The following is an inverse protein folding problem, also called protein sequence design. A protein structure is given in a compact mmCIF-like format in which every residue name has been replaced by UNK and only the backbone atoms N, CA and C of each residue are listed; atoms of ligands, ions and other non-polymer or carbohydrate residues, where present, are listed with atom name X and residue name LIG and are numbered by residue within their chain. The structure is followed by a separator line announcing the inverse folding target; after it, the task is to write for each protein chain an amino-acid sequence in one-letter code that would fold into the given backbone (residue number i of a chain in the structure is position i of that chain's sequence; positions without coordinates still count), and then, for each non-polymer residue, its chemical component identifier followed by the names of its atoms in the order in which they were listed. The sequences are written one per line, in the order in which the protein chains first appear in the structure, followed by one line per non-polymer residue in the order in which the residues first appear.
data_IF_438083082386
#
_entry.id   IF_438083082386
#
_cell.length_a   1.000
_cell.length_b   1.000
_cell.length_c   1.000
_cell.angle_alpha   90.00
_cell.angle_beta   90.00
_cell.angle_gamma   90.00
#
_symmetry.space_group_name_H-M   'P 1'
#
loop_
_entity.id
_entity.type
_entity.pdbx_description
1 polymer ?
#
# COMPACT_ATOMS: atom_id res chain seq x y z
N UNK A 1 36.99 38.45 -16.52
CA UNK A 1 35.39 38.85 -16.56
C UNK A 1 34.34 37.67 -16.80
N UNK A 2 34.49 37.05 -17.82
CA UNK A 2 33.77 36.16 -18.97
C UNK A 2 34.21 34.93 -18.24
N UNK A 3 35.81 34.15 -18.28
CA UNK A 3 36.00 33.46 -17.40
C UNK A 3 35.29 32.98 -16.24
N UNK A 4 35.37 34.12 -15.13
CA UNK A 4 34.98 33.64 -13.75
C UNK A 4 33.58 33.68 -13.70
N UNK A 5 32.77 34.63 -14.59
CA UNK A 5 31.24 34.01 -14.75
C UNK A 5 30.87 32.65 -15.56
N UNK A 6 31.72 32.02 -16.20
CA UNK A 6 31.42 30.84 -16.81
C UNK A 6 31.90 29.62 -15.39
N UNK A 7 32.62 29.85 -14.84
CA UNK A 7 32.69 28.98 -13.59
C UNK A 7 31.94 29.14 -12.35
N UNK A 8 31.48 30.11 -12.18
CA UNK A 8 29.89 30.34 -11.30
C UNK A 8 28.74 29.93 -11.66
N UNK A 9 28.53 30.14 -13.28
CA UNK A 9 27.34 29.70 -13.94
C UNK A 9 27.56 28.04 -13.76
N UNK A 10 28.74 27.33 -13.87
CA UNK A 10 28.76 25.73 -13.75
C UNK A 10 28.62 24.82 -12.25
N UNK A 11 29.05 26.01 -11.07
CA UNK A 11 28.86 25.99 -9.47
C UNK A 11 27.39 25.82 -9.39
N UNK A 12 26.46 26.49 -9.92
CA UNK A 12 24.95 26.55 -9.59
C UNK A 12 24.32 25.45 -10.01
N UNK A 13 24.78 24.85 -11.59
CA UNK A 13 23.54 23.87 -12.22
C UNK A 13 24.42 22.37 -11.67
N UNK A 14 25.26 22.56 -10.62
CA UNK A 14 25.73 20.86 -9.91
C UNK A 14 24.92 20.79 -8.69
N UNK A 15 24.59 22.15 -8.54
CA UNK A 15 23.89 22.18 -6.75
C UNK A 15 22.33 21.83 -6.80
N UNK A 16 21.91 21.45 -8.15
CA UNK A 16 20.31 21.75 -8.43
C UNK A 16 19.60 20.38 -8.69
N UNK A 17 20.74 19.03 -8.47
CA UNK A 17 20.07 17.56 -9.36
C UNK A 17 19.81 16.90 -8.07
N UNK A 18 20.54 16.65 -7.00
CA UNK A 18 19.97 15.04 -5.99
C UNK A 18 19.28 14.49 -5.91
N UNK A 19 17.47 15.79 -5.44
CA UNK A 19 16.68 15.05 -4.61
C UNK A 19 15.12 13.85 -5.95
N UNK A 20 15.59 14.34 -7.11
CA UNK A 20 14.86 13.62 -7.61
C UNK A 20 14.95 12.11 -7.75
N UNK A 21 16.55 11.67 -8.09
CA UNK A 21 17.09 10.33 -8.10
C UNK A 21 17.06 9.89 -7.17
N UNK A 22 17.46 10.07 -5.64
CA UNK A 22 16.79 9.54 -4.65
C UNK A 22 15.63 9.18 -4.34
N UNK A 23 14.24 9.57 -4.51
CA UNK A 23 12.80 9.13 -4.38
C UNK A 23 12.75 7.88 -5.73
N UNK A 24 12.98 8.38 -7.03
CA UNK A 24 13.34 6.86 -8.07
C UNK A 24 13.95 5.78 -7.54
N UNK A 25 14.71 5.45 -6.57
CA UNK A 25 15.76 4.52 -6.08
C UNK A 25 14.78 3.62 -5.24
N UNK A 26 14.21 4.21 -4.11
CA UNK A 26 13.39 4.05 -2.95
C UNK A 26 12.43 3.56 -3.34
N UNK A 27 11.55 4.13 -4.41
CA UNK A 27 10.32 3.24 -5.32
C UNK A 27 10.44 2.31 -6.28
N UNK A 28 11.84 2.10 -6.65
CA UNK A 28 12.17 1.06 -6.99
C UNK A 28 12.25 -0.29 -6.55
N UNK A 29 13.24 -0.03 -5.28
CA UNK A 29 13.24 -0.66 -4.13
C UNK A 29 12.11 -1.71 -3.94
N UNK A 30 11.14 -0.53 -3.28
CA UNK A 30 9.85 -1.35 -3.02
C UNK A 30 9.34 -1.83 -3.94
N UNK A 31 9.46 -1.59 -5.07
CA UNK A 31 8.44 -2.75 -6.71
C UNK A 31 9.30 -4.08 -6.87
N UNK A 32 10.75 -3.87 -6.39
CA UNK A 32 11.74 -4.93 -6.19
C UNK A 32 11.04 -6.18 -4.71
N UNK A 33 11.32 -5.37 -3.92
CA UNK A 33 10.91 -5.98 -2.77
C UNK A 33 9.60 -7.19 -2.74
N UNK A 34 8.05 -6.32 -3.25
CA UNK A 34 7.25 -6.25 -3.20
C UNK A 34 7.21 -7.60 -4.44
N UNK A 35 7.29 -7.33 -5.64
CA UNK A 35 7.33 -8.71 -6.72
C UNK A 35 8.41 -9.67 -6.26
N UNK A 36 9.19 -9.74 -5.68
CA UNK A 36 9.72 -10.89 -4.67
C UNK A 36 8.88 -11.90 -4.29
N UNK A 37 7.84 -10.66 -3.80
CA UNK A 37 6.66 -11.96 -2.94
C UNK A 37 5.95 -12.65 -3.32
N UNK A 38 5.75 -14.24 -3.51
CA UNK A 38 4.84 -14.64 -4.21
C UNK A 38 3.79 -14.86 -2.83
N UNK A 39 4.00 -15.48 -2.18
CA UNK A 39 2.94 -15.92 -0.99
C UNK A 39 3.70 -15.24 0.30
N UNK A 40 2.64 -14.92 1.25
CA UNK A 40 2.89 -13.94 2.52
C UNK A 40 2.10 -14.43 3.50
N UNK A 41 1.98 -14.67 4.54
CA UNK A 41 1.40 -15.00 5.95
C UNK A 41 2.03 -13.57 7.02
N UNK A 42 0.80 -13.03 7.48
CA UNK A 42 1.30 -11.63 8.15
C UNK A 42 0.28 -11.67 9.24
N UNK A 43 0.42 -11.00 10.84
CA UNK A 43 -0.71 -10.75 11.16
C UNK A 43 -0.88 -9.63 11.05
N UNK A 44 -1.88 -8.99 11.38
CA UNK A 44 -2.65 -7.77 11.09
C UNK A 44 -3.34 -6.93 12.16
N UNK A 45 -3.39 -5.52 12.71
CA UNK A 45 -4.32 -4.73 13.16
C UNK A 45 -5.12 -3.88 12.61
N UNK A 46 -5.94 -4.62 12.37
CA UNK A 46 -7.00 -3.14 11.47
C UNK A 46 -8.09 -2.61 12.46
N UNK A 47 -8.32 -1.05 11.80
CA UNK A 47 -8.41 -0.02 12.57
C UNK A 47 -9.73 0.46 11.23
N UNK A 48 -11.31 0.38 12.10
CA UNK A 48 -11.96 1.50 11.20
C UNK A 48 -13.24 2.29 12.09
N UNK A 49 -13.16 2.79 12.18
CA UNK A 49 -14.19 3.88 12.93
C UNK A 49 -13.63 3.17 14.99
N UNK A 50 -14.37 3.06 15.25
CA UNK A 50 -14.27 3.28 16.62
C UNK A 50 -13.73 2.02 16.77
N UNK A 51 -13.73 0.23 15.83
CA UNK A 51 -13.25 -0.43 15.76
C UNK A 51 -12.06 -1.08 15.02
N UNK A 52 -11.57 -1.63 16.60
CA UNK A 52 -9.80 -2.06 16.25
C UNK A 52 -10.31 -3.89 16.55
N UNK A 53 -9.71 -4.67 15.14
CA UNK A 53 -9.92 -5.68 14.66
C UNK A 53 -8.42 -6.44 14.60
N UNK A 54 -8.10 -7.77 14.97
CA UNK A 54 -7.06 -8.49 15.01
C UNK A 54 -7.16 -9.79 14.17
N UNK A 55 -5.89 -10.11 13.75
CA UNK A 55 -5.83 -11.63 12.93
C UNK A 55 -4.80 -11.81 12.04
N UNK A 56 -4.70 -12.71 11.28
CA UNK A 56 -3.47 -13.35 10.54
C UNK A 56 -3.91 -13.80 9.02
N UNK A 57 -3.62 -13.19 8.00
CA UNK A 57 -3.99 -13.17 6.35
C UNK A 57 -2.68 -14.03 5.91
N UNK A 58 -3.17 -14.97 4.76
CA UNK A 58 -2.54 -15.74 4.28
C UNK A 58 -2.59 -14.88 2.70
N UNK A 59 -1.77 -14.36 1.96
CA UNK A 59 -1.62 -14.18 0.46
C UNK A 59 -1.15 -15.20 -0.56
N UNK A 60 -1.71 -15.11 -1.75
CA UNK A 60 -1.14 -16.04 -2.83
C UNK A 60 -1.32 -15.29 -3.96
N UNK A 61 -0.16 -14.77 -4.07
CA UNK A 61 0.01 -13.55 -5.53
C UNK A 61 -1.23 -14.66 -6.57
N UNK A 62 -1.42 -13.83 -7.69
CA UNK A 62 -2.23 -12.72 -8.21
C UNK A 62 -3.29 -12.69 -7.35
N UNK A 63 -4.40 -13.61 -6.68
CA UNK A 63 -5.45 -13.39 -6.84
C UNK A 63 -5.98 -13.93 -5.51
N UNK A 64 -5.39 -14.16 -4.58
CA UNK A 64 -5.89 -15.19 -3.30
C UNK A 64 -5.33 -14.43 -2.06
N UNK A 65 -6.63 -13.72 -1.20
CA UNK A 65 -5.96 -13.60 -0.08
C UNK A 65 -7.53 -14.28 0.78
N UNK A 66 -6.48 -14.96 1.97
CA UNK A 66 -8.04 -15.12 3.22
C UNK A 66 -7.33 -14.63 4.54
N UNK A 67 -7.81 -14.05 5.40
CA UNK A 67 -7.73 -12.96 6.40
C UNK A 67 -8.78 -14.13 7.48
N UNK A 68 -8.09 -14.13 8.78
CA UNK A 68 -8.86 -14.76 9.79
C UNK A 68 -8.80 -14.06 10.89
N UNK A 69 -10.14 -13.07 11.32
CA UNK A 69 -10.29 -12.23 12.21
C UNK A 69 -10.46 -13.06 13.83
N UNK A 70 -9.48 -12.52 15.06
CA UNK A 70 -9.97 -13.33 16.04
C UNK A 70 -11.24 -12.15 17.16
N UNK A 71 -11.86 -12.16 16.67
CA UNK A 71 -13.43 -11.94 16.83
C UNK A 71 -14.36 -13.22 17.69
N UNK A 72 -15.47 -13.04 17.78
CA UNK A 72 -16.72 -13.58 19.01
C UNK A 72 -17.40 -14.48 17.41
N UNK A 73 -17.50 -13.52 16.54
CA UNK A 73 -18.18 -13.79 15.02
C UNK A 73 -17.46 -14.75 14.27
N UNK A 74 -16.23 -15.34 14.39
CA UNK A 74 -15.10 -15.96 13.74
C UNK A 74 -15.51 -15.46 12.13
N UNK A 75 -15.58 -14.16 12.00
CA UNK A 75 -15.12 -13.62 10.75
C UNK A 75 -13.71 -13.80 10.08
N UNK A 76 -14.35 -14.24 8.35
CA UNK A 76 -13.11 -14.35 7.83
C UNK A 76 -13.42 -13.51 6.66
N UNK A 77 -12.28 -13.06 5.61
CA UNK A 77 -12.02 -12.23 4.45
C UNK A 77 -11.91 -13.16 3.48
N UNK A 78 -12.61 -13.30 2.84
CA UNK A 78 -11.73 -14.02 1.35
C UNK A 78 -11.88 -13.54 0.01
N UNK A 79 -10.60 -13.07 -0.31
CA UNK A 79 -10.60 -12.74 -1.54
C UNK A 79 -9.93 -14.19 -2.58
N UNK A 80 -11.08 -14.05 -3.96
CA UNK A 80 -10.83 -15.08 -4.68
C UNK A 80 -11.25 -13.76 -5.89
N UNK A 81 -10.39 -13.94 -6.71
CA UNK A 81 -10.44 -13.74 -8.61
C UNK A 81 -11.09 -12.24 -8.18
N UNK A 82 -12.52 -12.25 -8.31
CA UNK A 82 -12.85 -10.65 -8.53
C UNK A 82 -13.48 -10.60 -7.53
N UNK A 83 -13.90 -11.03 -6.50
CA UNK A 83 -15.05 -11.60 -5.32
C UNK A 83 -14.15 -11.35 -4.08
N UNK A 84 -14.38 -10.70 -3.51
CA UNK A 84 -14.22 -10.29 -1.85
C UNK A 84 -15.68 -10.84 -1.19
N UNK A 85 -15.73 -11.65 -0.24
CA UNK A 85 -16.12 -12.60 0.45
C UNK A 85 -16.39 -12.05 2.17
N UNK A 86 -17.26 -11.53 2.81
CA UNK A 86 -16.91 -11.89 4.21
C UNK A 86 -17.92 -12.71 4.40
N UNK A 87 -17.07 -13.53 5.33
CA UNK A 87 -18.30 -14.65 6.28
C UNK A 87 -18.09 -14.72 7.59
N UNK A 88 -19.06 -14.86 8.36
CA UNK A 88 -19.54 -14.17 9.48
C UNK A 88 -19.91 -15.98 10.29
N UNK A 89 -18.84 -16.52 10.39
CA UNK A 89 -18.64 -18.41 10.40
C UNK A 89 -20.09 -18.54 11.58
N UNK A 90 -19.84 -17.76 12.84
CA UNK A 90 -21.10 -17.65 14.07
C UNK A 90 -22.44 -18.11 13.91
N UNK A 91 -22.72 -17.13 13.14
CA UNK A 91 -24.06 -16.84 12.52
C UNK A 91 -24.74 -17.08 10.73
N UNK A 92 -23.13 -18.19 10.49
CA UNK A 92 -23.95 -18.37 8.88
C UNK A 92 -24.42 -17.36 8.00
N UNK A 93 -23.83 -16.40 8.05
CA UNK A 93 -23.68 -15.09 7.19
C UNK A 93 -22.89 -14.76 6.16
N UNK A 94 -22.85 -14.59 4.95
CA UNK A 94 -22.11 -14.00 3.66
C UNK A 94 -22.62 -12.70 3.01
N UNK A 95 -21.86 -11.99 3.09
CA UNK A 95 -21.56 -10.86 2.11
C UNK A 95 -20.40 -10.88 1.50
N UNK A 96 -21.06 -10.54 0.06
CA UNK A 96 -20.31 -10.82 -1.11
C UNK A 96 -19.63 -9.53 -2.03
N UNK A 97 -18.85 -8.60 -2.26
CA UNK A 97 -18.93 -7.57 -2.85
C UNK A 97 -18.04 -7.64 -3.85
N UNK A 98 -17.94 -6.48 -5.32
CA UNK A 98 -17.07 -6.66 -6.26
C UNK A 98 -15.72 -6.20 -5.79
N UNK A 99 -14.40 -7.11 -6.16
CA UNK A 99 -13.14 -6.56 -5.62
C UNK A 99 -12.72 -5.09 -6.59
N UNK A 100 -13.20 -4.89 -7.77
CA UNK A 100 -13.34 -3.81 -8.40
C UNK A 100 -13.51 -2.39 -7.56
N UNK A 101 -14.14 -2.09 -6.82
CA UNK A 101 -14.64 -1.31 -5.58
C UNK A 101 -13.89 -1.20 -4.61
N UNK A 102 -12.62 -1.61 -4.76
CA UNK A 102 -11.44 -1.71 -3.27
C UNK A 102 -10.12 -1.63 -3.98
N UNK A 103 -9.22 -1.10 -2.99
CA UNK A 103 -8.04 -1.43 -3.25
C UNK A 103 -7.60 -2.95 -3.70
N UNK A 104 -7.97 -3.88 -2.96
CA UNK A 104 -7.23 -5.07 -2.89
C UNK A 104 -7.00 -5.78 -4.27
N UNK A 105 -7.95 -5.34 -5.23
CA UNK A 105 -7.07 -5.88 -6.47
C UNK A 105 -5.83 -5.29 -7.53
N UNK A 106 -5.63 -3.85 -6.46
CA UNK A 106 -4.19 -3.27 -6.79
C UNK A 106 -3.36 -3.82 -5.91
N UNK A 107 -3.65 -4.08 -4.88
CA UNK A 107 -2.57 -4.69 -3.50
C UNK A 107 -1.85 -6.21 -4.20
N UNK A 108 -3.31 -7.00 -4.70
CA UNK A 108 -3.43 -8.52 -5.27
C UNK A 108 -1.93 -8.43 -6.12
N UNK A 109 -2.19 -7.39 -7.25
CA UNK A 109 -1.96 -7.39 -8.32
C UNK A 109 -0.86 -6.59 -8.76
N UNK A 110 0.48 -7.70 -8.59
CA UNK A 110 1.79 -7.03 -9.09
C UNK A 110 1.88 -5.48 -10.03
N UNK A 111 1.51 -5.48 -10.94
CA UNK A 111 1.38 -4.58 -12.27
C UNK A 111 0.66 -3.72 -11.72
N UNK A 112 -0.13 -3.61 -11.23
CA UNK A 112 -1.44 -2.31 -10.53
C UNK A 112 -0.52 -1.97 -9.33
N UNK A 113 -0.37 -2.50 -7.89
CA UNK A 113 0.56 -2.36 -7.30
C UNK A 113 1.99 -1.68 -7.93
N UNK A 114 2.67 -1.88 -8.77
CA UNK A 114 3.59 -1.60 -8.77
C UNK A 114 3.45 0.08 -9.99
N UNK A 115 2.22 0.46 -10.52
CA UNK A 115 2.00 1.41 -11.05
C UNK A 115 1.67 2.80 -9.62
N UNK A 116 0.56 1.70 -8.66
CA UNK A 116 0.31 2.77 -7.35
C UNK A 116 1.78 3.53 -7.04
N UNK A 117 3.04 2.68 -6.67
CA UNK A 117 4.02 3.31 -6.23
C UNK A 117 4.75 4.08 -6.99
N UNK A 118 4.52 3.46 -8.13
CA UNK A 118 5.27 4.62 -9.54
C UNK A 118 4.39 6.52 -9.83
N UNK A 119 3.05 5.92 -9.62
CA UNK A 119 2.19 7.17 -9.87
C UNK A 119 2.04 8.15 -8.34
N UNK A 120 1.86 7.36 -7.68
CA UNK A 120 1.62 7.94 -5.96
C UNK A 120 2.39 8.34 -5.53
N UNK A 121 2.31 10.17 -4.52
CA UNK A 121 3.35 10.78 -4.29
C UNK A 121 3.92 10.09 -3.30
N UNK A 122 5.61 10.61 -3.06
CA UNK A 122 6.75 9.62 -1.90
C UNK A 122 6.71 10.61 -1.13
N UNK A 123 6.58 10.45 0.42
CA UNK A 123 6.92 11.07 1.26
C UNK A 123 7.93 10.36 1.82
N UNK A 124 9.27 10.99 3.06
CA UNK A 124 9.77 10.57 4.08
C UNK A 124 9.70 11.03 5.36
N UNK A 125 8.98 10.40 6.38
CA UNK A 125 9.46 10.95 7.44
C UNK A 125 10.13 9.87 8.23
N UNK A 126 11.17 10.26 8.68
CA UNK A 126 11.82 9.57 10.06
C UNK A 126 12.22 8.46 9.19
N UNK A 127 12.11 7.10 9.99
CA UNK A 127 11.95 5.79 8.89
C UNK A 127 11.09 5.23 8.31
N UNK A 128 9.89 5.98 7.76
CA UNK A 128 8.97 5.69 7.34
C UNK A 128 9.07 6.59 5.52
N UNK A 129 9.15 5.76 4.78
CA UNK A 129 8.31 6.23 3.46
C UNK A 129 6.47 5.73 3.36
N UNK A 130 6.46 6.83 2.80
CA UNK A 130 4.88 7.03 2.31
C UNK A 130 4.77 6.82 1.26
N UNK A 131 4.00 6.17 0.46
CA UNK A 131 3.17 6.32 -0.76
C UNK A 131 1.26 6.64 -0.60
N UNK A 132 1.35 7.98 -1.06
CA UNK A 132 -0.40 8.22 -1.38
C UNK A 132 -0.47 8.41 -2.69
N UNK A 133 -1.47 7.91 -2.91
CA UNK A 133 -2.66 7.16 -4.44
C UNK A 133 -3.60 7.94 -4.33
N UNK A 134 -4.38 8.61 -4.55
CA UNK A 134 -5.62 8.96 -5.51
C UNK A 134 -6.15 8.16 -6.42
N UNK A 135 -7.56 7.41 -6.32
CA UNK A 135 -8.12 6.93 -7.34
C UNK A 135 -9.63 7.54 -6.97
N UNK A 136 -10.16 8.17 -8.33
CA UNK A 136 -11.40 8.82 -8.29
C UNK A 136 -12.37 8.19 -7.79
N UNK A 137 -12.43 6.67 -8.46
CA UNK A 137 -13.77 5.96 -8.00
C UNK A 137 -13.60 4.92 -6.47
N UNK A 138 -12.48 4.74 -6.12
CA UNK A 138 -12.15 4.42 -4.73
C UNK A 138 -11.91 5.09 -3.33
N UNK A 139 -11.28 6.35 -4.01
CA UNK A 139 -10.89 7.57 -2.77
C UNK A 139 -9.61 7.12 -2.90
N UNK A 140 -8.50 7.32 -1.57
CA UNK A 140 -7.20 7.71 -1.30
C UNK A 140 -6.37 6.29 -0.51
N UNK A 141 -5.54 5.88 -1.49
CA UNK A 141 -4.73 5.08 -0.43
C UNK A 141 -3.67 5.57 0.28
N UNK A 142 -2.88 5.04 0.80
CA UNK A 142 -1.22 5.54 1.44
C UNK A 142 -0.79 4.17 2.14
N UNK A 143 0.24 3.43 1.31
CA UNK A 143 1.05 3.05 1.58
C UNK A 143 2.05 3.06 2.97
N UNK A 144 2.43 2.47 3.54
CA UNK A 144 3.37 3.13 4.97
C UNK A 144 4.63 1.24 4.37
N UNK A 145 5.65 2.33 4.40
CA UNK A 145 7.40 1.23 4.28
C UNK A 145 8.44 1.83 5.03
N UNK A 146 9.30 0.22 5.81
CA UNK A 146 10.20 0.58 6.45
C UNK A 146 11.17 1.32 5.56
N UNK A 147 11.85 2.53 5.66
CA UNK A 147 13.05 3.31 4.81
C UNK A 147 14.47 2.27 4.82
N UNK A 148 14.40 1.47 5.81
CA UNK A 148 15.88 0.19 6.42
C UNK A 148 15.49 -0.71 4.86
N UNK A 149 14.70 -1.41 5.05
CA UNK A 149 14.48 -2.55 4.17
C UNK A 149 13.10 -2.58 3.07
N UNK A 150 12.55 -1.83 3.11
CA UNK A 150 11.47 -1.36 1.81
C UNK A 150 10.22 -2.40 2.12
N UNK A 151 10.33 -2.87 3.56
CA UNK A 151 9.44 -4.16 3.60
C UNK A 151 7.97 -3.02 4.05
N UNK A 152 6.63 -3.58 3.61
CA UNK A 152 5.65 -3.21 3.83
C UNK A 152 5.01 -2.73 5.32
N UNK A 153 4.91 -1.77 5.81
CA UNK A 153 4.66 -1.98 7.09
C UNK A 153 2.77 -1.84 7.59
N UNK A 154 2.28 -1.33 6.90
CA UNK A 154 0.80 -1.19 6.65
C UNK A 154 0.23 -0.20 5.72
N UNK A 155 -1.16 -0.28 5.66
CA UNK A 155 -1.47 1.07 4.72
C UNK A 155 -3.24 1.66 5.39
N UNK A 156 -3.06 2.77 4.88
CA UNK A 156 -4.80 3.14 5.22
C UNK A 156 -5.30 3.37 3.90
N UNK A 157 -6.66 3.40 4.49
CA UNK A 157 -7.83 3.50 3.02
C UNK A 157 -8.59 4.79 3.27
N UNK A 158 -9.09 5.46 2.41
CA UNK A 158 -10.18 6.35 2.60
C UNK A 158 -10.67 6.08 1.85
N UNK A 159 -12.25 5.81 1.74
CA UNK A 159 -13.20 5.49 0.66
C UNK A 159 -14.01 6.70 -0.05
N UNK A 160 -14.76 6.43 -0.89
CA UNK A 160 -15.68 7.47 -1.44
C UNK A 160 -16.48 8.15 -0.61
N UNK A 161 -16.32 7.08 0.66
CA UNK A 161 -17.69 7.75 1.79
C UNK A 161 -17.08 8.30 2.67
N UNK A 162 -15.32 8.42 2.64
CA UNK A 162 -15.13 9.33 3.87
C UNK A 162 -14.67 8.22 4.85
N UNK A 163 -15.04 6.96 4.37
CA UNK A 163 -14.49 6.03 6.02
C UNK A 163 -13.00 5.63 5.71
N UNK A 164 -12.67 5.61 7.13
CA UNK A 164 -10.99 5.46 7.54
C UNK A 164 -10.57 4.06 7.43
N UNK A 165 -10.05 3.09 7.14
CA UNK A 165 -9.47 2.10 7.64
C UNK A 165 -7.80 2.14 7.12
N UNK A 166 -7.44 1.86 8.82
CA UNK A 166 -5.42 1.37 8.71
C UNK A 166 -5.86 -0.21 8.90
N UNK A 167 -4.59 -0.57 8.34
CA UNK A 167 -3.54 -1.97 8.56
C UNK A 167 -2.48 -1.85 9.29
N UNK A 168 -2.03 -1.81 9.80
CA UNK A 168 -0.99 -2.66 10.32
C UNK A 168 -0.39 -4.10 10.55
#
# INVERSE_FOLDING_TARGET
MLRVFLVLILNVIFFLIPISILNASSKAEIINNINSLNTLKFNFTQKSFDKEEKGICYLKRPHYLKCFYEDKNQKELIISKRILVIYHKRYNKIYRYPLSKSFFLEILNRDKFARIIREGDLNQENNVLEIKYIDQDKGEIDFYFSNKNYDLIGWRVIDINNNITILK
#
